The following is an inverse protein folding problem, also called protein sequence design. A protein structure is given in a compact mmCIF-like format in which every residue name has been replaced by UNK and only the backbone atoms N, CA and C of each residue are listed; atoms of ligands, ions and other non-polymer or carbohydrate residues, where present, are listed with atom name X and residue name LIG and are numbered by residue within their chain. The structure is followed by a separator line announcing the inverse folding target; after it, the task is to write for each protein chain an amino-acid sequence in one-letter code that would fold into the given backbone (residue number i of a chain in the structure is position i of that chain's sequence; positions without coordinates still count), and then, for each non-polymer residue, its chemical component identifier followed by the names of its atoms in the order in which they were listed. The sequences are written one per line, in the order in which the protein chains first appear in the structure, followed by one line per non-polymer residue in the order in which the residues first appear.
data_IF_588314677614
#
_entry.id   IF_588314677614
#
_cell.length_a   1.000
_cell.length_b   1.000
_cell.length_c   1.000
_cell.angle_alpha   90.00
_cell.angle_beta   90.00
_cell.angle_gamma   90.00
#
_symmetry.space_group_name_H-M   'P 1'
#
loop_
_entity.id
_entity.type
_entity.pdbx_description
1 polymer ?
#
# COMPACT_ATOMS: atom_id res chain seq x y z
N UNK A 1 73.02 7.71 -24.91
CA UNK A 1 71.97 7.65 -24.96
C UNK A 1 70.78 7.00 -23.83
N UNK A 2 71.62 5.91 -23.05
CA UNK A 2 70.51 5.26 -21.89
C UNK A 2 69.89 6.27 -20.91
N UNK A 3 69.77 7.39 -20.44
CA UNK A 3 69.05 8.05 -19.72
C UNK A 3 68.22 8.52 -20.45
N UNK A 4 67.73 8.88 -21.72
CA UNK A 4 65.96 8.73 -22.14
C UNK A 4 65.33 7.73 -22.32
N UNK A 5 65.80 6.59 -22.42
CA UNK A 5 65.19 5.61 -22.50
C UNK A 5 64.69 5.30 -21.35
N UNK A 6 65.01 5.27 -20.09
CA UNK A 6 64.99 5.26 -18.77
C UNK A 6 63.84 6.06 -18.23
N UNK A 7 63.49 7.11 -18.78
CA UNK A 7 62.77 8.22 -18.78
C UNK A 7 61.43 7.68 -19.47
N UNK A 8 61.96 7.87 -20.12
CA UNK A 8 60.34 7.00 -21.25
C UNK A 8 59.92 6.09 -21.14
N UNK A 9 60.58 4.71 -20.07
CA UNK A 9 60.10 3.53 -19.34
C UNK A 9 59.30 4.17 -18.26
N UNK A 10 59.79 4.83 -16.98
CA UNK A 10 58.99 5.55 -15.99
C UNK A 10 57.95 6.13 -16.68
N UNK A 11 57.82 6.67 -17.76
CA UNK A 11 56.41 7.56 -18.29
C UNK A 11 55.41 6.61 -18.61
N UNK A 12 56.33 5.71 -19.25
CA UNK A 12 55.42 4.46 -19.13
C UNK A 12 54.68 3.50 -18.53
N UNK A 13 55.43 3.40 -17.62
CA UNK A 13 54.46 2.98 -16.28
C UNK A 13 53.55 3.61 -15.59
N UNK A 14 53.75 5.32 -15.83
CA UNK A 14 52.39 6.20 -14.67
C UNK A 14 51.29 5.67 -15.62
N UNK A 15 51.39 6.17 -16.89
CA UNK A 15 50.35 5.93 -17.84
C UNK A 15 49.67 4.69 -18.01
N UNK A 16 50.32 3.46 -17.72
CA UNK A 16 49.73 2.45 -17.49
C UNK A 16 48.90 2.13 -15.73
N UNK A 17 49.45 2.90 -14.63
CA UNK A 17 49.39 2.72 -13.59
C UNK A 17 47.59 3.33 -13.61
N UNK A 18 47.80 5.23 -14.33
CA UNK A 18 46.52 5.54 -14.02
C UNK A 18 45.69 5.42 -15.03
N UNK A 19 46.12 4.17 -16.24
CA UNK A 19 44.73 4.06 -16.93
C UNK A 19 44.28 2.80 -16.09
N UNK A 20 45.28 1.82 -15.32
CA UNK A 20 44.19 0.98 -14.49
C UNK A 20 43.53 1.52 -13.06
N UNK A 21 44.27 2.69 -12.92
CA UNK A 21 42.81 3.34 -11.60
C UNK A 21 42.04 3.98 -12.25
N UNK A 22 41.78 4.36 -13.59
CA UNK A 22 40.30 5.07 -14.45
C UNK A 22 39.63 3.80 -14.28
N UNK A 23 40.30 2.68 -15.07
CA UNK A 23 39.41 1.74 -15.54
C UNK A 23 38.96 1.05 -14.39
N UNK A 24 39.45 0.93 -13.05
CA UNK A 24 38.76 0.20 -12.00
C UNK A 24 37.54 1.71 -11.51
N UNK A 25 37.91 2.79 -11.03
CA UNK A 25 37.23 4.12 -11.15
C UNK A 25 36.06 3.68 -11.87
N UNK A 26 36.27 3.70 -13.31
CA UNK A 26 34.97 3.00 -14.18
C UNK A 26 33.69 2.20 -13.96
N UNK A 27 34.29 1.15 -13.29
CA UNK A 27 33.95 0.14 -13.13
C UNK A 27 33.41 0.33 -11.45
N UNK A 28 33.69 0.59 -10.70
CA UNK A 28 33.27 1.10 -9.47
C UNK A 28 31.99 1.76 -9.47
N UNK A 29 32.30 3.11 -10.30
CA UNK A 29 31.40 4.37 -10.57
C UNK A 29 30.48 3.68 -11.28
N UNK A 30 30.19 2.62 -12.92
CA UNK A 30 29.31 2.10 -13.48
C UNK A 30 28.61 1.02 -12.38
N UNK A 31 29.12 0.53 -11.19
CA UNK A 31 28.66 -0.27 -10.73
C UNK A 31 27.56 0.61 -9.22
N UNK A 32 27.57 1.94 -9.19
CA UNK A 32 26.98 2.31 -8.23
C UNK A 32 26.00 2.92 -9.15
N UNK A 33 25.98 3.08 -10.05
CA UNK A 33 24.37 3.16 -11.29
C UNK A 33 23.38 2.36 -11.62
N UNK A 34 24.09 0.74 -11.35
CA UNK A 34 23.04 -0.23 -10.88
C UNK A 34 21.91 0.47 -10.33
N UNK A 35 20.63 -0.10 -10.44
CA UNK A 35 19.70 0.34 -9.20
C UNK A 35 19.79 -0.52 -8.09
N UNK A 36 19.84 -0.21 -7.13
CA UNK A 36 20.23 -1.16 -5.82
C UNK A 36 19.97 -2.77 -5.83
N UNK A 37 20.30 -3.21 -6.55
CA UNK A 37 20.57 -4.69 -6.15
C UNK A 37 20.18 -5.65 -4.92
N UNK A 38 20.31 -4.44 -3.56
CA UNK A 38 19.97 -4.99 -2.82
C UNK A 38 18.59 -4.93 -2.36
N UNK A 39 17.85 -5.97 -3.04
CA UNK A 39 16.34 -5.48 -3.24
C UNK A 39 15.85 -6.29 -1.87
N UNK A 40 16.45 -7.46 -0.86
CA UNK A 40 16.00 -8.30 0.14
C UNK A 40 15.92 -7.53 1.57
N UNK A 41 16.98 -6.53 1.80
CA UNK A 41 16.47 -6.32 3.18
C UNK A 41 15.42 -5.16 3.37
N UNK A 42 15.53 -4.31 2.14
CA UNK A 42 14.52 -2.93 2.47
C UNK A 42 13.14 -3.48 2.22
N UNK A 43 13.05 -4.32 1.37
CA UNK A 43 11.32 -4.85 0.78
C UNK A 43 11.08 -5.84 1.67
N UNK A 44 12.00 -6.75 2.83
CA UNK A 44 11.56 -7.58 3.69
C UNK A 44 10.97 -6.47 4.87
N UNK A 45 11.73 -5.81 5.18
CA UNK A 45 11.43 -4.52 6.04
C UNK A 45 10.38 -4.12 6.28
N UNK A 46 10.10 -3.66 5.24
CA UNK A 46 8.48 -2.76 4.49
C UNK A 46 7.61 -4.10 4.18
N UNK A 47 8.06 -4.86 3.95
CA UNK A 47 6.73 -5.97 3.62
C UNK A 47 6.22 -6.31 5.53
N UNK A 48 7.34 -6.38 6.18
CA UNK A 48 6.76 -6.61 7.79
C UNK A 48 6.51 -5.59 8.28
N UNK A 49 7.01 -4.36 7.81
CA UNK A 49 5.84 -3.37 8.58
C UNK A 49 4.49 -3.46 7.90
N UNK A 50 4.17 -3.52 6.66
CA UNK A 50 2.95 -3.48 6.11
C UNK A 50 2.36 -4.58 6.65
N UNK A 51 2.68 -5.75 6.76
CA UNK A 51 2.33 -6.99 7.36
C UNK A 51 1.43 -6.74 8.80
N UNK A 52 2.47 -6.13 9.83
CA UNK A 52 2.23 -5.93 11.29
C UNK A 52 0.98 -4.37 11.30
N UNK A 53 1.36 -3.16 10.05
CA UNK A 53 -0.24 -2.33 10.22
C UNK A 53 -1.33 -3.13 9.36
N UNK A 54 -0.91 -3.76 8.68
CA UNK A 54 -1.94 -5.23 8.31
C UNK A 54 -2.94 -5.71 9.40
N UNK A 55 -2.09 -6.39 10.39
CA UNK A 55 -2.44 -7.21 11.81
C UNK A 55 -3.59 -6.09 12.97
N UNK A 56 -2.44 -5.43 12.32
CA UNK A 56 -3.37 -4.03 13.98
C UNK A 56 -4.67 -3.33 13.48
N UNK A 57 -4.43 -3.08 11.87
CA UNK A 57 -5.57 -3.14 11.40
C UNK A 57 -7.00 -3.96 11.74
N UNK A 58 -6.52 -5.54 11.37
CA UNK A 58 -7.35 -6.26 11.71
C UNK A 58 -7.89 -6.81 13.22
N UNK A 59 -6.58 -6.40 14.08
CA UNK A 59 -6.51 -6.46 15.75
C UNK A 59 -7.65 -5.59 16.20
N UNK A 60 -7.85 -4.15 15.36
CA UNK A 60 -8.23 -2.93 16.02
C UNK A 60 -9.70 -3.32 15.27
N UNK A 61 -10.29 -3.57 14.31
CA UNK A 61 -11.47 -4.02 13.41
C UNK A 61 -12.30 -4.98 14.31
N UNK A 62 -11.27 -6.05 14.66
CA UNK A 62 -11.92 -7.92 15.61
C UNK A 62 -12.29 -7.11 17.07
N UNK A 63 -11.41 -5.80 17.42
CA UNK A 63 -11.61 -5.50 18.83
C UNK A 63 -13.33 -4.29 18.98
N UNK A 64 -13.18 -3.51 17.90
CA UNK A 64 -14.45 -2.46 17.13
C UNK A 64 -15.81 -3.59 17.36
N UNK A 65 -15.68 -4.77 16.50
CA UNK A 65 -16.73 -5.78 16.27
C UNK A 65 -16.65 -6.32 17.63
N UNK A 66 -16.28 -6.63 18.42
CA UNK A 66 -16.25 -7.49 19.70
C UNK A 66 -17.12 -6.17 20.32
N UNK A 67 -17.19 -5.24 20.84
CA UNK A 67 -17.37 -3.75 21.51
C UNK A 67 -18.94 -3.62 20.91
N UNK A 68 -18.57 -3.26 19.52
CA UNK A 68 -20.04 -3.42 18.74
C UNK A 68 -21.50 -4.73 19.32
N UNK A 69 -20.89 -5.92 19.42
CA UNK A 69 -21.44 -6.78 19.85
C UNK A 69 -21.59 -6.49 21.32
N UNK A 70 -21.09 -6.34 22.66
CA UNK A 70 -21.13 -5.73 23.92
C UNK A 70 -22.14 -4.74 23.84
N UNK A 71 -22.15 -3.52 23.15
CA UNK A 71 -23.10 -2.59 23.51
C UNK A 71 -24.62 -3.24 22.61
N UNK A 72 -24.51 -3.62 21.70
CA UNK A 72 -25.71 -4.08 20.81
C UNK A 72 -26.67 -5.24 22.17
N UNK A 73 -25.83 -6.15 22.67
CA UNK A 73 -26.27 -6.59 24.13
C UNK A 73 -26.59 -6.03 25.21
N UNK A 74 -26.26 -4.86 25.65
CA UNK A 74 -26.57 -4.14 26.19
C UNK A 74 -27.36 -3.06 26.44
N UNK A 75 -27.07 -2.84 24.97
CA UNK A 75 -28.80 -2.17 24.47
C UNK A 75 -30.27 -2.57 24.38
N UNK A 76 -29.97 -4.25 23.96
CA UNK A 76 -31.39 -4.77 23.94
C UNK A 76 -31.87 -4.88 25.54
N UNK A 77 -30.91 -5.54 26.41
CA UNK A 77 -31.11 -5.40 28.06
C UNK A 77 -31.86 -4.22 28.63
N UNK A 78 -31.31 -2.92 28.03
CA UNK A 78 -32.11 -1.69 28.25
C UNK A 78 -33.02 -1.74 27.52
N UNK A 79 -33.68 -1.43 26.57
CA UNK A 79 -34.57 -2.06 25.63
C UNK A 79 -35.56 -2.65 26.24
N UNK A 80 -35.48 -4.14 26.81
CA UNK A 80 -36.64 -5.18 27.49
C UNK A 80 -36.88 -4.13 28.76
N UNK A 81 -35.92 -3.55 29.89
CA UNK A 81 -35.76 -2.87 30.90
C UNK A 81 -36.48 -1.73 31.44
N UNK A 82 -36.53 -0.76 30.05
CA UNK A 82 -37.20 0.50 29.63
C UNK A 82 -38.51 0.81 28.72
N UNK A 83 -39.26 0.91 29.91
CA UNK A 83 -40.87 1.55 29.44
C UNK A 83 -41.15 2.20 28.32
N UNK A 84 -40.78 2.34 26.95
CA UNK A 84 -40.67 3.10 25.86
C UNK A 84 -40.65 4.45 26.16
N UNK A 85 -40.40 5.57 26.86
CA UNK A 85 -40.77 7.06 26.81
C UNK A 85 -39.53 7.49 27.60
N UNK A 86 -38.13 6.42 28.10
CA UNK A 86 -37.25 7.09 28.59
C UNK A 86 -35.88 7.83 27.30
N UNK A 87 -36.09 9.15 27.52
CA UNK A 87 -35.03 10.07 26.37
C UNK A 87 -33.52 9.45 26.49
N UNK A 88 -33.20 8.74 27.35
CA UNK A 88 -31.94 8.40 27.10
C UNK A 88 -31.75 7.04 26.42
N UNK A 89 -32.84 6.24 26.36
CA UNK A 89 -32.71 4.88 25.57
C UNK A 89 -32.43 5.08 23.94
N UNK A 90 -33.72 6.15 23.84
CA UNK A 90 -33.80 6.85 22.09
C UNK A 90 -31.95 7.47 21.71
N UNK A 91 -31.31 8.27 22.71
CA UNK A 91 -30.17 9.07 22.36
C UNK A 91 -29.07 7.54 22.22
N UNK A 92 -28.97 6.89 23.06
CA UNK A 92 -28.24 5.49 22.90
C UNK A 92 -28.24 4.89 22.07
N UNK A 93 -29.79 4.77 21.11
CA UNK A 93 -29.80 4.00 20.32
C UNK A 93 -29.67 4.87 18.99
N UNK A 94 -29.64 6.09 18.54
CA UNK A 94 -29.47 7.26 17.88
C UNK A 94 -27.63 7.12 17.56
N UNK A 95 -26.66 6.93 18.85
CA UNK A 95 -25.41 6.50 18.50
C UNK A 95 -25.24 5.56 18.25
N UNK A 96 -25.87 4.11 18.69
CA UNK A 96 -25.63 2.95 17.78
C UNK A 96 -25.63 2.90 16.32
N UNK A 97 -26.85 3.68 15.98
CA UNK A 97 -27.06 3.55 14.69
C UNK A 97 -25.94 4.66 13.83
N UNK A 98 -25.55 5.46 14.91
CA UNK A 98 -24.20 6.54 13.99
C UNK A 98 -23.08 5.69 13.92
N UNK A 99 -23.03 4.56 14.95
CA UNK A 99 -21.37 4.09 14.56
C UNK A 99 -21.75 2.94 13.83
N UNK A 100 -22.69 2.38 13.44
CA UNK A 100 -23.02 1.88 11.90
C UNK A 100 -22.94 2.09 10.66
N UNK A 101 -23.17 3.41 10.73
CA UNK A 101 -23.17 4.07 9.37
C UNK A 101 -21.73 3.90 9.42
N UNK A 102 -20.61 4.75 10.65
CA UNK A 102 -19.42 4.98 10.60
C UNK A 102 -18.42 3.68 10.09
N UNK A 103 -19.17 2.82 10.73
CA UNK A 103 -18.57 1.05 10.23
C UNK A 103 -18.67 0.59 9.00
N UNK A 104 -19.51 1.27 8.24
CA UNK A 104 -19.99 0.84 6.82
C UNK A 104 -21.01 -0.57 7.48
N UNK A 105 -21.70 -0.87 7.94
CA UNK A 105 -22.86 -1.40 8.47
C UNK A 105 -23.91 -1.25 8.66
N UNK A 106 -24.49 -0.26 7.45
CA UNK A 106 -25.71 0.08 7.21
C UNK A 106 -25.37 0.47 6.26
N UNK A 107 -26.58 0.00 4.89
CA UNK A 107 -26.61 0.60 3.31
C UNK A 107 -27.23 2.10 3.51
N UNK A 108 -25.88 2.49 2.73
CA UNK A 108 -26.52 3.93 2.21
C UNK A 108 -26.95 4.34 0.88
N UNK A 109 -28.25 5.45 0.65
CA UNK A 109 -28.51 6.04 -0.56
C UNK A 109 -28.34 7.20 -0.81
N UNK A 110 -27.98 7.12 -1.95
CA UNK A 110 -27.20 8.25 -2.45
C UNK A 110 -26.98 8.66 -3.55
N UNK A 111 -26.86 10.35 -4.63
CA UNK A 111 -26.15 10.27 -5.72
C UNK A 111 -25.22 9.95 -5.46
N UNK A 112 -24.60 9.35 -7.13
CA UNK A 112 -22.92 8.42 -6.65
C UNK A 112 -22.61 7.74 -7.81
N UNK A 113 -21.51 7.45 -8.52
CA UNK A 113 -21.35 6.94 -9.83
C UNK A 113 -21.04 5.21 -9.37
N UNK A 114 -21.02 4.47 -10.56
CA UNK A 114 -20.40 3.25 -10.48
C UNK A 114 -19.48 3.18 -11.40
N UNK A 115 -18.18 2.52 -10.64
CA UNK A 115 -17.06 2.41 -11.69
C UNK A 115 -16.81 1.00 -11.99
N UNK A 116 -17.23 0.40 -13.16
CA UNK A 116 -16.43 -0.43 -13.35
C UNK A 116 -15.14 -1.21 -13.76
N UNK A 117 -14.47 -1.81 -13.45
CA UNK A 117 -12.84 -2.28 -13.51
C UNK A 117 -13.06 -3.56 -13.88
N UNK A 118 -12.28 -3.64 -15.65
CA UNK A 118 -12.40 -5.12 -16.13
C UNK A 118 -10.64 -5.32 -16.39
N UNK A 119 -10.51 -6.46 -16.88
CA UNK A 119 -9.13 -6.96 -17.71
C UNK A 119 -8.89 -6.50 -18.73
N UNK A 120 -7.74 -6.68 -19.15
CA UNK A 120 -7.88 -5.97 -20.51
C UNK A 120 -7.71 -7.24 -21.55
N UNK A 121 -8.46 -6.65 -22.29
CA UNK A 121 -8.73 -7.99 -23.54
C UNK A 121 -7.72 -8.53 -24.67
N UNK A 122 -7.04 -7.58 -24.21
CA UNK A 122 -5.51 -7.81 -24.92
C UNK A 122 -4.91 -8.38 -24.55
N UNK A 123 -4.12 -9.65 -25.57
CA UNK A 123 -3.53 -10.58 -25.60
C UNK A 123 -1.94 -9.98 -25.27
N UNK A 124 -1.07 -9.73 -24.58
CA UNK A 124 0.48 -10.13 -24.53
C UNK A 124 0.92 -9.69 -25.68
N UNK A 125 1.88 -8.84 -26.08
CA UNK A 125 2.64 -9.96 -27.49
C UNK A 125 3.90 -10.24 -26.41
N UNK A 126 4.74 -11.29 -27.70
CA UNK A 126 5.91 -11.99 -27.47
C UNK A 126 7.12 -11.12 -26.46
N UNK A 127 7.51 -11.09 -25.23
CA UNK A 127 7.83 -10.46 -24.53
C UNK A 127 7.68 -9.36 -23.46
N UNK A 128 6.26 -9.04 -23.71
CA UNK A 128 5.64 -8.46 -22.93
C UNK A 128 5.32 -8.88 -21.68
N UNK A 129 5.40 -8.67 -20.19
CA UNK A 129 4.50 -9.06 -19.03
C UNK A 129 3.28 -9.05 -19.30
N UNK A 130 2.90 -9.93 -18.94
CA UNK A 130 0.83 -10.63 -18.80
C UNK A 130 0.38 -10.21 -18.10
N UNK A 131 1.20 -9.83 -16.55
CA UNK A 131 0.21 -9.07 -15.54
C UNK A 131 0.04 -7.26 -15.57
N UNK A 132 0.59 -6.84 -16.80
CA UNK A 132 0.36 -5.34 -17.23
C UNK A 132 -0.97 -5.80 -17.85
N UNK A 133 -1.72 -6.70 -18.02
CA UNK A 133 -3.29 -6.76 -18.71
C UNK A 133 -4.20 -7.08 -17.95
N UNK A 134 -3.73 -7.42 -16.43
CA UNK A 134 -4.58 -7.81 -15.02
C UNK A 134 -4.96 -6.63 -14.44
N UNK A 135 -5.93 -6.58 -13.88
CA UNK A 135 -6.32 -5.66 -12.82
C UNK A 135 -5.77 -5.97 -11.61
N UNK A 136 -5.02 -4.99 -11.13
CA UNK A 136 -3.85 -5.67 -9.30
C UNK A 136 -5.14 -5.16 -8.28
N UNK A 137 -4.52 -5.55 -7.06
CA UNK A 137 -5.28 -4.72 -5.74
C UNK A 137 -5.14 -3.84 -5.34
N UNK A 138 -3.58 -2.97 -6.31
CA UNK A 138 -3.08 -1.51 -5.97
C UNK A 138 -4.39 -0.86 -6.92
N UNK A 139 -4.33 -1.34 -7.90
CA UNK A 139 -5.28 -0.46 -8.82
C UNK A 139 -7.01 -0.09 -8.03
N UNK A 140 -7.22 -1.03 -7.61
CA UNK A 140 -9.13 -1.32 -6.49
C UNK A 140 -8.64 -0.17 -5.53
N UNK A 141 -7.00 -0.30 -4.67
CA UNK A 141 -6.77 0.82 -3.72
C UNK A 141 -6.70 2.44 -4.13
N UNK A 142 -5.97 2.44 -4.94
CA UNK A 142 -6.21 3.56 -5.30
C UNK A 142 -6.97 4.69 -6.00
N UNK A 143 -8.30 3.50 -6.65
CA UNK A 143 -9.59 3.96 -6.98
C UNK A 143 -10.05 4.24 -6.05
N UNK A 144 -10.27 3.72 -4.95
CA UNK A 144 -10.88 4.17 -3.49
C UNK A 144 -10.69 5.19 -3.12
N UNK A 145 -8.46 5.18 -3.43
CA UNK A 145 -8.03 6.42 -2.87
C UNK A 145 -8.86 8.25 -3.30
N UNK A 146 -8.86 7.98 -4.69
CA UNK A 146 -9.10 9.17 -5.51
C UNK A 146 -10.68 8.66 -5.17
N UNK A 147 -11.72 8.50 -5.52
CA UNK A 147 -12.98 8.05 -4.20
C UNK A 147 -13.41 8.90 -3.19
N UNK A 148 -12.01 8.79 -1.95
CA UNK A 148 -12.63 8.95 -0.75
C UNK A 148 -11.79 10.55 -0.58
N UNK A 149 -10.62 10.98 -1.51
CA UNK A 149 -9.83 12.32 -2.18
C UNK A 149 -11.41 13.21 -2.51
N UNK A 150 -12.12 12.49 -3.54
CA UNK A 150 -13.24 13.63 -4.41
C UNK A 150 -14.30 13.80 -3.66
N UNK A 151 -14.35 13.19 -2.20
CA UNK A 151 -15.44 13.20 -1.29
C UNK A 151 -16.24 12.45 -1.17
N UNK A 152 -15.94 11.23 -1.40
CA UNK A 152 -17.09 9.95 -1.29
C UNK A 152 -17.60 9.68 0.19
N UNK A 153 -18.49 9.72 0.04
CA UNK A 153 -18.72 9.93 2.03
C UNK A 153 -19.12 8.02 2.12
N UNK A 154 -19.59 7.29 1.20
CA UNK A 154 -19.78 5.63 1.52
C UNK A 154 -18.90 4.89 0.14
N UNK A 155 -18.33 4.01 -0.17
CA UNK A 155 -17.76 3.18 -0.64
C UNK A 155 -18.48 1.99 -0.69
N UNK A 156 -18.90 1.21 -1.69
CA UNK A 156 -18.57 -0.49 -2.03
C UNK A 156 -18.09 -0.93 -3.08
N UNK A 157 -17.81 -2.07 -2.32
CA UNK A 157 -16.65 -2.63 -3.56
C UNK A 157 -17.27 -3.90 -3.57
N UNK A 158 -17.99 -4.32 -5.15
CA UNK A 158 -18.78 -5.38 -5.68
C UNK A 158 -17.69 -6.47 -6.06
N UNK A 159 -17.88 -8.04 -5.84
CA UNK A 159 -17.72 -9.17 -6.61
C UNK A 159 -15.91 -9.02 -6.53
N UNK A 160 -15.78 -9.41 -5.84
CA UNK A 160 -14.35 -9.66 -5.00
C UNK A 160 -13.65 -11.01 -5.89
#
# INVERSE_FOLDING_TARGET
MKGKTLQTLSLMLVFIAMGLMISMQFKTVQGGNRPPTSISATNYARLEELTQQLKKAQEEKANLEQQLEELTKRFKEYEDAASKDDAALKNLQQDVEKYKILAGLTDMVGPGVIVTVNDSDLQPRDGEDPNLYLVHDEDLLNIVNELKAGGAEAIAINDQ
#
